data_IF_276138476266
#
_entry.id   IF_276138476266
#
_cell.length_a   1.000
_cell.length_b   1.000
_cell.length_c   1.000
_cell.angle_alpha   90.00
_cell.angle_beta   90.00
_cell.angle_gamma   90.00
#
_symmetry.space_group_name_H-M   'P 1'
#
loop_
_entity.id
_entity.type
_entity.pdbx_description
1 polymer ?
#
# COMPACT_ATOMS: atom_id res chain seq x y z
N UNK A 1 33.10 43.82 11.31
CA UNK A 1 34.43 43.15 11.47
C UNK A 1 34.66 42.36 13.03
N UNK A 2 34.45 41.24 13.11
CA UNK A 2 34.28 40.48 13.95
C UNK A 2 34.54 38.82 12.94
N UNK A 3 35.56 38.08 13.29
CA UNK A 3 35.72 36.77 12.74
C UNK A 3 36.45 35.91 13.91
N UNK A 4 36.01 35.23 14.30
CA UNK A 4 36.62 34.24 15.02
C UNK A 4 36.07 33.14 14.59
N UNK A 5 36.46 31.15 14.90
CA UNK A 5 37.03 30.57 14.36
C UNK A 5 36.11 29.31 13.65
N UNK A 6 36.15 28.47 12.69
CA UNK A 6 36.45 27.24 12.68
C UNK A 6 35.98 26.01 13.22
N UNK A 7 35.05 25.03 12.86
CA UNK A 7 35.44 23.58 13.03
C UNK A 7 35.12 23.01 14.19
N UNK A 8 33.98 22.35 13.78
CA UNK A 8 32.99 21.24 14.65
C UNK A 8 34.45 20.02 14.88
N UNK A 9 33.93 18.64 15.46
CA UNK A 9 32.63 17.79 15.00
C UNK A 9 31.97 17.23 16.57
N UNK A 10 30.01 17.20 15.85
CA UNK A 10 29.17 16.65 16.92
C UNK A 10 29.60 14.91 17.01
N UNK A 11 28.99 14.70 17.67
CA UNK A 11 28.29 13.35 17.88
C UNK A 11 27.46 13.15 19.28
N UNK A 12 26.55 12.63 18.48
CA UNK A 12 24.86 12.66 19.26
C UNK A 12 25.28 10.53 20.19
N UNK A 13 24.20 10.93 21.16
CA UNK A 13 24.15 9.29 21.64
C UNK A 13 22.81 9.60 22.41
N UNK A 14 21.52 8.77 21.43
CA UNK A 14 20.26 8.60 21.75
C UNK A 14 19.80 7.82 22.92
N UNK A 15 19.19 7.87 24.29
CA UNK A 15 18.79 6.99 24.67
C UNK A 15 17.98 5.91 24.31
N UNK A 16 18.11 4.81 24.21
CA UNK A 16 17.33 3.52 23.92
C UNK A 16 16.66 2.84 25.14
N UNK A 17 14.79 2.74 25.25
CA UNK A 17 14.01 2.43 26.24
C UNK A 17 14.43 1.25 27.02
N UNK A 18 14.10 0.73 28.36
CA UNK A 18 14.17 -0.24 28.86
C UNK A 18 12.91 -0.96 28.67
N UNK A 19 13.13 -2.53 28.17
CA UNK A 19 12.59 -3.47 28.50
C UNK A 19 13.10 -4.83 28.74
N UNK A 20 12.33 -5.36 29.78
CA UNK A 20 12.43 -6.65 30.44
C UNK A 20 13.26 -7.20 30.62
N UNK A 21 14.58 -7.57 30.93
CA UNK A 21 15.59 -8.77 31.19
C UNK A 21 14.95 -9.71 32.40
N UNK A 22 14.40 -11.01 31.32
CA UNK A 22 13.94 -11.61 32.31
C UNK A 22 15.79 -12.86 31.88
N UNK A 23 15.90 -13.46 33.70
CA UNK A 23 17.35 -13.86 34.28
C UNK A 23 16.99 -15.41 33.50
N UNK A 24 18.25 -15.96 32.70
CA UNK A 24 18.37 -17.42 32.06
C UNK A 24 18.77 -18.13 33.53
N UNK A 25 17.73 -18.99 32.84
CA UNK A 25 18.21 -20.62 34.09
C UNK A 25 19.24 -20.79 33.69
N UNK A 26 20.69 -20.97 34.52
CA UNK A 26 22.03 -22.06 34.03
C UNK A 26 21.63 -23.62 34.47
N UNK A 27 21.65 -24.22 33.29
CA UNK A 27 22.28 -25.66 33.69
C UNK A 27 23.87 -25.89 33.56
N UNK A 28 24.54 -26.57 34.63
CA UNK A 28 25.36 -26.65 34.77
C UNK A 28 26.30 -28.48 33.89
N UNK A 29 27.18 -27.91 33.39
CA UNK A 29 28.24 -29.44 32.64
C UNK A 29 29.44 -29.03 32.67
N UNK A 30 30.07 -30.10 33.37
CA UNK A 30 31.75 -29.79 33.83
C UNK A 30 32.34 -30.40 32.42
N UNK A 31 33.02 -29.57 31.83
CA UNK A 31 34.25 -30.18 31.25
C UNK A 31 35.49 -30.13 31.70
N UNK A 32 36.16 -31.35 31.85
CA UNK A 32 37.05 -31.52 32.78
C UNK A 32 38.59 -31.16 31.75
N UNK A 33 38.68 -30.77 30.70
CA UNK A 33 39.77 -29.98 29.62
C UNK A 33 40.18 -28.68 29.64
N UNK A 34 39.54 -27.88 30.90
CA UNK A 34 39.85 -26.45 29.82
C UNK A 34 39.50 -25.76 31.50
N UNK A 35 40.07 -24.28 31.64
CA UNK A 35 40.10 -24.13 32.74
C UNK A 35 39.24 -22.47 32.54
N UNK A 36 39.23 -22.15 31.31
CA UNK A 36 38.65 -21.61 30.77
C UNK A 36 37.07 -21.63 30.30
N UNK A 37 36.63 -20.65 31.53
CA UNK A 37 34.81 -21.22 31.30
C UNK A 37 34.46 -20.30 30.27
N UNK A 38 34.32 -21.19 29.01
CA UNK A 38 33.67 -20.66 27.84
C UNK A 38 32.37 -20.76 27.96
N UNK A 39 31.58 -19.69 28.59
CA UNK A 39 29.97 -19.20 28.13
C UNK A 39 29.82 -19.50 26.97
N UNK A 40 28.96 -20.89 26.62
CA UNK A 40 28.10 -20.73 25.29
C UNK A 40 26.45 -20.36 25.82
N UNK A 41 26.65 -19.67 25.36
CA UNK A 41 25.34 -18.55 25.20
C UNK A 41 24.36 -19.53 24.16
N UNK A 42 23.39 -20.78 24.10
CA UNK A 42 22.05 -20.56 23.47
C UNK A 42 21.51 -19.32 23.02
N UNK A 43 21.87 -19.02 21.69
CA UNK A 43 20.64 -18.46 21.52
C UNK A 43 19.21 -18.65 21.61
N UNK A 44 18.51 -17.97 22.32
CA UNK A 44 16.88 -18.59 21.78
C UNK A 44 16.51 -17.52 21.05
N UNK A 45 17.14 -18.08 19.91
CA UNK A 45 15.97 -17.57 18.68
C UNK A 45 14.55 -17.81 19.18
N UNK A 46 13.64 -16.75 19.78
CA UNK A 46 12.31 -16.51 19.76
C UNK A 46 12.15 -15.48 18.26
N UNK A 47 11.90 -16.97 17.18
CA UNK A 47 11.17 -15.94 16.10
C UNK A 47 10.00 -15.52 16.45
N UNK A 48 9.27 -14.10 16.44
CA UNK A 48 8.50 -13.47 16.48
C UNK A 48 7.66 -14.25 15.10
N UNK A 49 7.33 -14.84 14.72
CA UNK A 49 6.05 -14.84 13.27
C UNK A 49 6.17 -13.19 13.02
N UNK A 50 6.66 -13.54 11.62
CA UNK A 50 6.59 -11.74 10.69
C UNK A 50 5.24 -11.53 10.71
N UNK A 51 4.24 -10.11 10.81
CA UNK A 51 3.09 -10.01 10.36
C UNK A 51 2.75 -10.72 8.92
N UNK A 52 1.57 -11.25 9.11
CA UNK A 52 1.17 -11.64 7.66
C UNK A 52 1.27 -10.58 7.06
N UNK A 53 1.26 -10.57 5.54
CA UNK A 53 1.22 -9.66 4.70
C UNK A 53 -0.52 -9.29 4.59
N UNK A 54 -0.82 -7.99 4.52
CA UNK A 54 -1.86 -7.61 4.45
C UNK A 54 -2.50 -7.93 3.10
N UNK A 55 -3.71 -8.03 3.05
CA UNK A 55 -4.80 -8.80 1.83
C UNK A 55 -4.13 -7.76 0.46
N UNK A 56 -4.10 -8.67 -0.48
CA UNK A 56 -3.26 -7.16 -1.24
C UNK A 56 -4.58 -5.93 -2.17
N UNK A 57 -4.02 -5.33 -1.82
CA UNK A 57 -4.84 -3.83 -2.35
C UNK A 57 -5.78 -4.01 -3.55
N UNK A 58 -6.83 -3.56 -3.91
CA UNK A 58 -7.62 -3.22 -5.25
C UNK A 58 -7.53 -2.18 -5.77
N UNK A 59 -7.32 -2.06 -7.22
CA UNK A 59 -7.66 -0.22 -7.65
C UNK A 59 -8.28 -0.73 -8.62
N UNK A 60 -10.11 -0.21 -8.88
CA UNK A 60 -10.47 -0.10 -10.00
C UNK A 60 -10.50 1.05 -10.86
N UNK A 61 -10.12 0.90 -12.46
CA UNK A 61 -9.58 2.05 -13.04
C UNK A 61 -10.90 2.32 -14.01
N UNK A 62 -11.76 3.64 -14.00
CA UNK A 62 -12.95 3.74 -14.62
C UNK A 62 -12.67 4.82 -15.52
N UNK A 63 -12.44 4.71 -16.99
CA UNK A 63 -12.46 5.20 -18.24
C UNK A 63 -13.64 6.44 -18.36
N UNK A 64 -13.83 7.01 -18.31
CA UNK A 64 -14.85 8.30 -18.25
C UNK A 64 -14.52 9.28 -18.89
N UNK A 65 -15.51 9.59 -20.13
CA UNK A 65 -15.69 10.93 -21.18
C UNK A 65 -17.39 10.39 -21.05
N UNK A 66 -17.89 12.01 -20.38
CA UNK A 66 -19.49 12.42 -20.32
C UNK A 66 -20.51 11.41 -19.77
N UNK A 67 -20.16 10.85 -18.42
CA UNK A 67 -20.71 9.76 -18.13
C UNK A 67 -21.58 10.20 -16.43
N UNK A 68 -21.81 11.60 -16.19
CA UNK A 68 -22.18 12.22 -15.16
C UNK A 68 -23.54 11.28 -14.56
N UNK A 69 -24.16 10.99 -15.12
CA UNK A 69 -25.35 10.42 -15.13
C UNK A 69 -25.11 8.96 -14.18
N UNK A 70 -24.31 8.07 -15.00
CA UNK A 70 -23.79 6.67 -14.44
C UNK A 70 -23.01 6.38 -12.91
N UNK A 71 -22.03 7.70 -13.37
CA UNK A 71 -21.24 7.64 -12.18
C UNK A 71 -21.64 7.25 -10.46
N UNK A 72 -23.17 8.00 -10.00
CA UNK A 72 -23.39 7.51 -9.03
C UNK A 72 -23.85 5.81 -8.87
N UNK A 73 -24.61 5.47 -9.54
CA UNK A 73 -25.30 4.17 -9.96
C UNK A 73 -23.87 3.01 -10.15
N UNK A 74 -22.42 3.61 -10.74
CA UNK A 74 -20.92 2.86 -10.95
C UNK A 74 -20.51 2.82 -9.19
N UNK A 75 -20.48 3.88 -9.42
CA UNK A 75 -19.27 3.91 -8.16
C UNK A 75 -19.91 3.57 -6.67
N UNK A 76 -21.57 3.60 -6.46
CA UNK A 76 -21.83 2.92 -4.99
C UNK A 76 -21.55 1.61 -5.05
N UNK A 77 -21.61 0.67 -6.35
CA UNK A 77 -21.36 -0.69 -6.67
C UNK A 77 -19.48 -1.24 -6.85
N UNK A 78 -18.94 -0.11 -6.64
CA UNK A 78 -17.56 -0.36 -6.33
C UNK A 78 -17.45 -1.45 -4.85
N UNK A 79 -16.62 -2.07 -5.05
CA UNK A 79 -16.69 -3.25 -3.71
C UNK A 79 -15.89 -2.15 -2.27
N UNK A 80 -16.18 -2.48 -1.30
CA UNK A 80 -15.84 -1.92 0.03
C UNK A 80 -14.59 -2.01 -0.11
N UNK A 81 -13.42 -1.11 0.20
CA UNK A 81 -11.81 -1.09 0.27
C UNK A 81 -11.19 -1.30 -1.03
N UNK A 82 -11.92 -1.04 -1.79
CA UNK A 82 -11.67 -1.01 -3.09
C UNK A 82 -11.43 0.34 -3.36
N UNK A 83 -10.06 0.83 -4.32
CA UNK A 83 -10.38 2.12 -4.63
C UNK A 83 -10.50 2.52 -6.10
N UNK A 84 -11.72 3.51 -6.47
CA UNK A 84 -12.05 4.03 -7.75
C UNK A 84 -11.21 4.92 -8.00
N UNK A 85 -10.33 4.83 -9.12
CA UNK A 85 -10.01 5.88 -10.34
C UNK A 85 -10.67 5.61 -11.41
N UNK A 86 -11.15 7.39 -10.90
CA UNK A 86 -11.91 7.72 -12.51
C UNK A 86 -11.48 8.42 -13.13
N UNK A 87 -10.83 8.03 -14.37
CA UNK A 87 -9.82 8.58 -15.31
C UNK A 87 -11.11 9.43 -16.48
N UNK A 88 -11.21 10.81 -16.05
CA UNK A 88 -11.72 11.99 -16.77
C UNK A 88 -10.74 12.16 -18.43
N UNK A 89 -11.32 11.88 -19.42
CA UNK A 89 -10.68 11.84 -20.37
C UNK A 89 -11.34 13.14 -20.99
N UNK A 90 -11.55 14.06 -20.46
CA UNK A 90 -11.73 15.21 -21.40
C UNK A 90 -13.20 15.52 -21.55
N UNK A 91 -14.16 15.25 -20.27
CA UNK A 91 -15.84 15.58 -20.13
C UNK A 91 -15.99 16.57 -20.00
N UNK A 92 -17.27 17.15 -20.33
CA UNK A 92 -17.79 18.53 -20.30
C UNK A 92 -19.14 18.60 -19.89
N UNK A 93 -19.34 17.45 -19.11
CA UNK A 93 -20.68 17.37 -18.81
C UNK A 93 -20.72 17.67 -16.82
N UNK A 94 -19.28 17.39 -16.92
CA UNK A 94 -19.56 17.51 -15.29
C UNK A 94 -18.60 16.48 -14.60
N UNK A 95 -18.93 15.14 -15.08
CA UNK A 95 -18.11 13.98 -14.53
C UNK A 95 -17.20 14.14 -13.75
N UNK A 96 -16.13 14.56 -14.04
CA UNK A 96 -14.64 14.55 -13.41
C UNK A 96 -15.31 15.28 -11.33
N UNK A 97 -16.26 16.10 -11.37
CA UNK A 97 -16.69 16.99 -10.94
C UNK A 97 -17.43 16.14 -9.61
N UNK A 98 -18.69 15.09 -10.13
CA UNK A 98 -19.63 14.35 -9.72
C UNK A 98 -18.46 13.38 -9.12
N UNK A 99 -17.61 12.36 -9.64
CA UNK A 99 -16.95 11.29 -9.52
C UNK A 99 -16.02 11.84 -7.99
N UNK A 100 -15.27 12.60 -7.68
CA UNK A 100 -15.05 13.23 -6.47
C UNK A 100 -15.72 13.65 -5.31
N UNK A 101 -17.35 14.40 -6.11
CA UNK A 101 -18.07 14.60 -4.97
C UNK A 101 -18.16 13.02 -4.44
N UNK A 102 -18.48 11.85 -4.88
CA UNK A 102 -18.56 10.62 -4.50
C UNK A 102 -17.43 10.10 -3.96
N UNK A 103 -15.87 10.63 -3.66
CA UNK A 103 -15.08 10.40 -3.09
C UNK A 103 -14.23 9.17 -3.80
N UNK A 104 -14.81 9.23 -4.96
CA UNK A 104 -13.67 8.72 -6.33
C UNK A 104 -12.02 9.62 -6.83
N UNK A 105 -11.08 9.17 -6.86
CA UNK A 105 -9.88 9.60 -6.80
C UNK A 105 -9.81 9.90 -8.73
N UNK A 106 -9.86 11.12 -8.89
CA UNK A 106 -10.17 11.37 -10.41
C UNK A 106 -8.64 11.98 -10.83
N UNK A 107 -8.61 10.85 -11.46
CA UNK A 107 -6.87 11.09 -12.73
C UNK A 107 -7.71 12.01 -13.83
N UNK A 108 -6.98 13.00 -14.46
CA UNK A 108 -7.35 13.81 -15.70
C UNK A 108 -6.03 12.98 -16.85
N UNK A 109 -6.77 12.89 -18.09
CA UNK A 109 -6.09 12.27 -19.00
C UNK A 109 -6.34 13.59 -20.65
N UNK A 110 -5.73 14.72 -20.73
CA UNK A 110 -5.87 15.12 -21.99
C UNK A 110 -5.84 14.37 -23.19
N UNK A 111 -5.26 13.61 -23.57
CA UNK A 111 -5.44 12.70 -24.34
C UNK A 111 -6.02 12.33 -24.61
N UNK A 112 -7.61 12.23 -25.39
CA UNK A 112 -8.54 11.72 -25.51
C UNK A 112 -8.27 10.04 -26.18
N UNK A 113 -8.96 9.36 -25.79
CA UNK A 113 -9.04 8.05 -26.38
C UNK A 113 -9.19 6.82 -25.28
N UNK A 114 -10.18 6.34 -25.27
CA UNK A 114 -9.98 4.82 -24.73
C UNK A 114 -8.58 4.09 -23.97
N UNK A 115 -7.68 4.19 -25.02
CA UNK A 115 -6.85 3.25 -24.65
C UNK A 115 -5.65 4.37 -23.64
N UNK A 116 -5.43 5.84 -24.46
CA UNK A 116 -5.08 6.71 -22.87
C UNK A 116 -5.57 6.63 -21.93
N UNK A 117 -7.14 6.87 -21.79
CA UNK A 117 -7.23 6.72 -19.97
C UNK A 117 -7.30 5.54 -19.50
N UNK A 118 -7.27 4.20 -20.10
CA UNK A 118 -6.79 3.28 -19.72
C UNK A 118 -5.26 3.04 -18.58
N UNK A 119 -4.20 3.94 -20.31
CA UNK A 119 -2.85 3.91 -19.44
C UNK A 119 -2.63 4.80 -18.41
N UNK A 120 -3.11 6.19 -18.40
CA UNK A 120 -3.53 6.81 -17.39
C UNK A 120 -3.61 6.64 -15.86
N UNK A 121 -4.64 5.65 -16.04
CA UNK A 121 -5.62 4.86 -14.97
C UNK A 121 -4.59 4.23 -14.31
N UNK A 122 -3.60 2.88 -14.97
CA UNK A 122 -2.70 2.02 -14.87
C UNK A 122 -1.80 2.41 -14.09
N UNK A 123 -1.25 3.60 -14.99
CA UNK A 123 -0.10 4.31 -14.03
C UNK A 123 -0.35 5.20 -12.90
N UNK A 124 -1.25 5.97 -12.67
CA UNK A 124 -1.80 6.13 -11.37
C UNK A 124 -2.46 5.30 -10.85
N UNK A 125 -2.40 4.19 -10.59
CA UNK A 125 -2.82 2.91 -9.60
C UNK A 125 -1.70 2.31 -8.85
N UNK A 126 -2.01 2.02 -7.76
CA UNK A 126 -0.70 1.83 -6.88
C UNK A 126 -1.06 0.64 -6.01
N UNK A 127 -2.33 -0.21 -6.29
CA UNK A 127 -2.85 -1.65 -5.87
C UNK A 127 -1.84 -2.71 -6.46
N UNK A 128 -2.10 -3.72 -5.65
CA UNK A 128 -1.44 -4.86 -6.10
C UNK A 128 -2.34 -5.48 -7.34
N UNK A 129 -3.66 -5.54 -7.53
CA UNK A 129 -4.56 -5.92 -8.40
C UNK A 129 -5.37 -4.75 -8.82
N UNK A 130 -4.81 -4.42 -10.13
CA UNK A 130 -5.87 -3.77 -10.92
C UNK A 130 -6.71 -3.89 -11.87
N UNK A 131 -8.03 -3.24 -11.71
CA UNK A 131 -9.48 -4.17 -12.14
C UNK A 131 -9.66 -2.73 -13.40
N UNK A 132 -10.26 -2.75 -14.40
CA UNK A 132 -10.51 -2.23 -15.70
C UNK A 132 -12.20 -2.61 -15.93
N UNK A 133 -13.23 -1.48 -15.33
CA UNK A 133 -14.85 -1.08 -15.66
C UNK A 133 -14.94 -0.30 -16.36
N UNK A 134 -16.27 0.11 -17.51
CA UNK A 134 -16.20 1.13 -17.74
C UNK A 134 -17.48 1.73 -16.96
N UNK A 135 -17.46 3.64 -17.17
CA UNK A 135 -17.69 4.32 -16.58
C UNK A 135 -19.36 5.05 -16.62
N UNK A 136 -19.67 3.72 -17.82
CA UNK A 136 -21.15 3.78 -18.51
C UNK A 136 -22.21 3.41 -17.89
N UNK A 137 -21.98 2.06 -16.84
CA UNK A 137 -23.01 1.26 -16.20
C UNK A 137 -23.35 0.30 -17.01
N UNK A 138 -22.51 -0.28 -18.20
CA UNK A 138 -22.63 -1.44 -18.95
C UNK A 138 -21.90 -2.62 -18.24
N UNK A 139 -21.09 -2.27 -16.88
CA UNK A 139 -20.77 -3.59 -16.12
C UNK A 139 -21.54 -3.11 -15.02
N UNK A 140 -21.88 -4.13 -13.93
CA UNK A 140 -21.39 -3.56 -12.66
C UNK A 140 -20.43 -4.00 -11.94
N UNK A 141 -19.86 -3.37 -11.06
CA UNK A 141 -18.37 -3.77 -10.81
C UNK A 141 -18.07 -4.78 -9.63
N UNK A 142 -19.22 -5.24 -8.87
CA UNK A 142 -19.16 -6.31 -8.13
C UNK A 142 -19.31 -7.55 -8.83
N UNK A 143 -19.21 -7.43 -10.06
CA UNK A 143 -19.03 -8.71 -10.95
C UNK A 143 -17.19 -9.16 -11.06
N UNK A 144 -16.23 -7.92 -10.83
CA UNK A 144 -15.15 -7.58 -10.53
C UNK A 144 -14.63 -8.98 -9.41
N UNK A 145 -15.14 -9.01 -8.41
CA UNK A 145 -14.76 -9.66 -7.00
C UNK A 145 -14.90 -11.46 -7.36
N UNK A 146 -15.31 -12.14 -8.09
CA UNK A 146 -14.96 -13.25 -8.61
C UNK A 146 -13.99 -13.13 -9.19
N UNK A 147 -13.35 -12.33 -10.12
CA UNK A 147 -11.89 -12.55 -11.06
C UNK A 147 -10.69 -12.17 -10.09
N UNK A 148 -10.47 -11.25 -9.50
CA UNK A 148 -10.34 -11.04 -7.92
C UNK A 148 -9.87 -12.05 -7.54
N UNK A 149 -10.63 -12.81 -7.22
CA UNK A 149 -10.12 -14.45 -5.93
C UNK A 149 -9.47 -15.20 -6.52
N UNK A 150 -10.02 -15.09 -8.09
CA UNK A 150 -9.16 -16.64 -8.77
C UNK A 150 -7.59 -15.89 -8.68
N UNK A 151 -7.40 -14.61 -9.23
CA UNK A 151 -6.29 -13.99 -9.60
C UNK A 151 -5.44 -14.19 -8.52
N UNK A 152 -6.34 -13.84 -6.89
CA UNK A 152 -5.34 -13.85 -6.00
C UNK A 152 -4.92 -15.31 -5.10
N UNK A 153 -5.69 -16.54 -6.03
CA UNK A 153 -5.84 -17.99 -5.59
C UNK A 153 -4.55 -18.33 -6.65
N UNK A 154 -4.18 -17.75 -7.74
CA UNK A 154 -2.87 -18.19 -8.75
C UNK A 154 -3.27 -19.60 -9.18
#
# INVERSE_FOLDING_TARGET
MFAAPCGQPRTTRARAARSGRRRPRFVRSRCPLCPFRVRRVRAVTTSSPAPEPAPPSVDVVLPCLDEAAALPWVLERVPPGWRALVVDNGSTDGSGGVARALGATVVHEERRGFGAACHAGLTAATADIVCFCDCDASLDPVSLVPFVREVRAG
#
